data_IF_686734535957
#
_entry.id   IF_686734535957
#
_cell.length_a   1.000
_cell.length_b   1.000
_cell.length_c   1.000
_cell.angle_alpha   90.00
_cell.angle_beta   90.00
_cell.angle_gamma   90.00
#
_symmetry.space_group_name_H-M   'P 1'
#
loop_
_entity.id
_entity.type
_entity.pdbx_description
1 polymer ?
#
# COMPACT_ATOMS: atom_id res chain seq x y z
N UNK A 1 10.73 -32.03 -57.92
CA UNK A 1 9.78 -32.09 -58.77
C UNK A 1 10.05 -33.79 -58.42
N UNK A 2 8.59 -34.58 -58.80
CA UNK A 2 8.76 -35.60 -58.67
C UNK A 2 9.40 -36.86 -57.45
N UNK A 3 9.51 -37.67 -56.74
CA UNK A 3 8.34 -38.73 -56.47
C UNK A 3 8.43 -40.15 -56.06
N UNK A 4 6.98 -40.44 -54.61
CA UNK A 4 6.44 -41.14 -54.72
C UNK A 4 7.19 -42.64 -54.22
N UNK A 5 6.34 -42.70 -52.92
CA UNK A 5 5.82 -43.77 -52.68
C UNK A 5 6.52 -45.41 -52.24
N UNK A 6 6.22 -45.83 -51.12
CA UNK A 6 5.92 -47.56 -50.83
C UNK A 6 6.13 -47.69 -49.73
N UNK A 7 5.31 -48.08 -48.55
CA UNK A 7 4.38 -49.49 -48.50
C UNK A 7 4.78 -50.26 -47.21
N UNK A 8 4.46 -50.35 -45.98
CA UNK A 8 3.70 -51.51 -45.15
C UNK A 8 5.40 -52.45 -44.44
N UNK A 9 4.87 -53.38 -43.82
CA UNK A 9 3.94 -53.67 -43.11
C UNK A 9 3.34 -53.98 -41.83
N UNK A 10 2.24 -54.05 -41.55
CA UNK A 10 1.02 -54.43 -40.38
C UNK A 10 2.07 -55.89 -39.30
N UNK A 11 1.15 -55.99 -38.63
CA UNK A 11 0.92 -57.16 -37.53
C UNK A 11 1.56 -56.82 -35.98
N UNK A 12 0.90 -56.98 -34.80
CA UNK A 12 -0.71 -57.64 -34.89
C UNK A 12 -1.01 -57.06 -33.05
N UNK A 13 -2.40 -57.67 -33.14
CA UNK A 13 -3.18 -57.59 -31.89
C UNK A 13 -2.62 -58.40 -30.99
N UNK A 14 -2.75 -58.31 -29.91
CA UNK A 14 -3.12 -59.55 -28.35
C UNK A 14 -4.10 -59.03 -27.72
N UNK A 15 -5.32 -59.35 -27.55
CA UNK A 15 -6.32 -59.28 -26.41
C UNK A 15 -6.15 -60.36 -25.39
N UNK A 16 -5.59 -60.53 -24.24
CA UNK A 16 -6.71 -61.44 -23.38
C UNK A 16 -7.84 -60.37 -22.49
N UNK A 17 -8.92 -62.04 -22.85
CA UNK A 17 -9.54 -61.73 -21.43
C UNK A 17 -9.66 -62.76 -20.46
N UNK A 18 -9.98 -62.86 -19.20
CA UNK A 18 -11.67 -63.41 -18.66
C UNK A 18 -11.72 -62.94 -17.48
N UNK A 19 -12.97 -63.50 -17.17
CA UNK A 19 -13.95 -63.71 -16.03
C UNK A 19 -14.38 -63.01 -15.17
N UNK A 20 -15.00 -61.94 -14.30
CA UNK A 20 -16.40 -62.55 -13.91
C UNK A 20 -16.89 -63.50 -12.39
N UNK A 21 -16.97 -63.06 -11.34
CA UNK A 21 -17.77 -63.90 -10.70
C UNK A 21 -17.77 -63.27 -9.29
N UNK A 22 -18.58 -62.23 -8.99
CA UNK A 22 -20.09 -62.30 -8.42
C UNK A 22 -19.96 -63.23 -6.86
N UNK A 23 -20.89 -62.08 -5.52
CA UNK A 23 -21.52 -62.37 -5.04
C UNK A 23 -21.25 -62.18 -3.63
N UNK A 24 -22.34 -61.31 -2.74
CA UNK A 24 -22.67 -60.67 -2.07
C UNK A 24 -22.26 -61.54 -0.20
N UNK A 25 -21.71 -60.87 0.53
CA UNK A 25 -22.31 -61.57 1.90
C UNK A 25 -22.67 -59.91 2.55
N UNK A 26 -23.97 -60.17 3.19
CA UNK A 26 -24.49 -59.08 4.10
C UNK A 26 -24.07 -59.37 5.35
N UNK A 27 -23.40 -58.44 6.20
CA UNK A 27 -23.16 -58.67 8.01
C UNK A 27 -22.95 -57.17 8.52
N UNK A 28 -24.15 -56.54 9.31
CA UNK A 28 -24.52 -56.48 10.56
C UNK A 28 -24.16 -55.83 11.50
N UNK A 29 -24.96 -54.78 11.57
CA UNK A 29 -24.74 -53.56 12.65
C UNK A 29 -24.30 -53.99 14.27
N UNK A 30 -23.07 -53.25 14.70
CA UNK A 30 -23.10 -53.30 15.73
C UNK A 30 -22.95 -52.00 17.02
N UNK A 31 -23.83 -52.05 17.27
CA UNK A 31 -24.44 -51.37 18.24
C UNK A 31 -24.42 -51.62 19.59
N UNK A 32 -22.99 -50.17 20.20
CA UNK A 32 -23.57 -50.34 21.67
C UNK A 32 -22.41 -51.23 22.69
N UNK A 33 -21.71 -50.56 22.93
CA UNK A 33 -21.07 -50.80 24.64
C UNK A 33 -20.64 -49.49 24.95
N UNK A 34 -21.27 -49.10 25.59
CA UNK A 34 -21.55 -48.38 26.56
C UNK A 34 -20.48 -48.42 27.85
N UNK A 35 -19.10 -48.37 27.91
CA UNK A 35 -18.78 -48.70 29.39
C UNK A 35 -18.44 -47.52 30.11
N UNK A 36 -19.74 -47.31 31.21
CA UNK A 36 -20.11 -46.29 31.71
C UNK A 36 -18.76 -46.63 33.48
N UNK A 37 -18.59 -45.65 33.88
CA UNK A 37 -17.72 -45.51 35.62
C UNK A 37 -16.65 -46.33 35.55
N UNK A 38 -15.24 -45.78 35.94
CA UNK A 38 -14.62 -46.00 36.48
C UNK A 38 -14.36 -44.35 37.62
N UNK A 39 -14.74 -44.69 39.07
CA UNK A 39 -14.68 -43.38 39.49
C UNK A 39 -13.37 -43.02 39.98
N UNK A 40 -12.14 -42.55 39.48
CA UNK A 40 -11.05 -42.18 40.03
C UNK A 40 -11.60 -40.51 40.64
N UNK A 41 -11.90 -40.28 41.92
CA UNK A 41 -11.89 -39.25 43.06
C UNK A 41 -10.66 -38.69 42.73
N UNK A 42 -10.46 -37.35 42.76
CA UNK A 42 -9.28 -36.39 43.52
C UNK A 42 -8.51 -36.19 42.60
N UNK A 43 -8.48 -35.20 41.63
CA UNK A 43 -7.72 -34.43 40.72
C UNK A 43 -8.42 -33.03 40.49
N UNK A 44 -8.09 -32.00 40.86
CA UNK A 44 -9.12 -30.48 39.98
C UNK A 44 -8.36 -30.27 38.73
N UNK A 45 -9.17 -30.93 37.90
CA UNK A 45 -8.79 -30.58 36.51
C UNK A 45 -9.40 -29.02 36.93
N UNK A 46 -8.45 -27.74 36.89
CA UNK A 46 -9.01 -26.46 36.34
C UNK A 46 -9.97 -26.69 35.27
N UNK A 47 -11.38 -26.35 35.39
CA UNK A 47 -12.41 -25.95 34.66
C UNK A 47 -11.49 -24.95 33.92
N UNK A 48 -10.82 -24.80 32.67
CA UNK A 48 -10.84 -24.34 31.60
C UNK A 48 -12.59 -23.86 31.01
N UNK A 49 -12.59 -22.27 31.48
CA UNK A 49 -13.94 -21.52 31.04
C UNK A 49 -13.70 -21.63 29.85
N UNK A 50 -14.67 -22.24 29.01
CA UNK A 50 -14.87 -22.26 27.99
C UNK A 50 -15.23 -20.97 27.22
N UNK A 51 -13.92 -19.95 26.76
CA UNK A 51 -14.68 -18.65 25.79
C UNK A 51 -15.87 -18.84 25.08
N UNK A 52 -16.57 -18.01 25.68
CA UNK A 52 -17.45 -17.60 24.98
C UNK A 52 -17.52 -17.69 23.59
N UNK A 53 -18.66 -18.08 22.85
CA UNK A 53 -18.39 -18.76 21.13
C UNK A 53 -18.31 -17.82 20.43
N UNK A 54 -16.80 -17.22 20.13
CA UNK A 54 -16.22 -16.04 19.51
C UNK A 54 -16.88 -16.57 17.85
N UNK A 55 -17.61 -15.01 17.36
CA UNK A 55 -18.20 -15.50 16.10
C UNK A 55 -17.10 -15.40 15.13
N UNK A 56 -17.67 -15.81 13.92
CA UNK A 56 -16.85 -17.13 12.69
C UNK A 56 -16.26 -15.38 12.12
N UNK A 57 -14.98 -15.55 11.71
CA UNK A 57 -14.51 -14.13 10.89
C UNK A 57 -15.17 -13.73 10.41
N UNK A 58 -16.20 -14.39 9.19
CA UNK A 58 -17.13 -14.16 7.90
C UNK A 58 -18.08 -13.06 9.05
N UNK A 59 -18.90 -13.37 10.22
CA UNK A 59 -20.04 -12.91 10.96
C UNK A 59 -19.23 -11.29 11.79
N UNK A 60 -18.09 -11.41 12.14
CA UNK A 60 -17.13 -10.19 12.60
C UNK A 60 -17.37 -9.05 11.49
N UNK A 61 -17.32 -9.68 10.20
CA UNK A 61 -16.61 -9.14 9.24
C UNK A 61 -18.41 -8.19 8.74
N UNK A 62 -19.14 -9.06 9.05
CA UNK A 62 -20.50 -8.39 8.20
C UNK A 62 -20.91 -7.10 9.52
N UNK A 63 -20.34 -7.17 10.62
CA UNK A 63 -20.71 -6.32 12.06
C UNK A 63 -19.72 -4.81 11.81
N UNK A 64 -18.79 -5.13 11.19
CA UNK A 64 -17.61 -4.06 11.10
C UNK A 64 -18.43 -2.69 10.87
N UNK A 65 -18.35 -1.49 11.54
CA UNK A 65 -18.77 -0.46 11.34
C UNK A 65 -17.90 -0.15 10.39
N UNK A 66 -18.22 1.02 9.88
CA UNK A 66 -17.57 2.55 9.38
C UNK A 66 -16.16 2.77 10.05
N UNK A 67 -16.37 3.04 10.92
CA UNK A 67 -15.78 3.22 11.88
C UNK A 67 -14.27 2.83 12.72
N UNK A 68 -14.65 1.56 11.88
CA UNK A 68 -14.11 0.00 12.82
C UNK A 68 -13.29 -0.09 11.59
N UNK A 69 -13.64 0.07 10.53
CA UNK A 69 -12.30 0.08 9.30
C UNK A 69 -10.91 1.06 9.42
N UNK A 70 -9.98 0.69 9.65
CA UNK A 70 -9.11 1.16 9.51
C UNK A 70 -8.56 1.98 8.01
N UNK A 71 -8.15 3.48 8.13
CA UNK A 71 -8.23 4.33 7.42
C UNK A 71 -7.18 3.85 6.44
N UNK A 72 -6.17 3.19 7.24
CA UNK A 72 -4.74 2.91 6.82
C UNK A 72 -4.51 1.35 6.39
N UNK A 73 -5.25 0.68 5.38
CA UNK A 73 -4.85 -0.62 4.92
C UNK A 73 -3.32 -0.63 4.30
N UNK A 74 -1.82 -0.91 4.91
CA UNK A 74 -1.18 -0.97 4.52
C UNK A 74 -1.21 -1.20 2.81
N UNK A 75 0.74 -0.68 2.48
CA UNK A 75 1.09 -0.81 1.33
C UNK A 75 0.46 -2.39 0.09
N UNK A 76 -0.41 -2.68 -0.74
CA UNK A 76 -1.22 -3.50 -1.36
C UNK A 76 0.70 -4.05 -1.66
N UNK A 77 0.11 -5.55 -1.34
CA UNK A 77 0.96 -6.77 -1.29
C UNK A 77 1.27 -6.70 -3.09
N UNK A 78 2.96 -6.74 -3.32
CA UNK A 78 3.16 -7.03 -4.55
C UNK A 78 2.94 -5.74 -5.17
N UNK A 79 2.83 -4.93 -4.51
CA UNK A 79 3.06 -3.24 -5.37
C UNK A 79 4.75 -3.35 -5.77
N UNK A 80 5.30 -3.24 -7.45
CA UNK A 80 6.31 -2.98 -7.97
C UNK A 80 6.45 -1.59 -7.93
N UNK A 81 7.52 -0.89 -7.63
CA UNK A 81 7.56 0.58 -7.63
C UNK A 81 9.23 1.06 -8.26
N UNK A 82 9.12 1.40 -9.67
CA UNK A 82 9.97 1.23 -10.49
C UNK A 82 10.95 2.33 -9.81
N UNK A 83 12.59 1.99 -9.31
CA UNK A 83 13.54 2.99 -9.38
C UNK A 83 13.72 4.13 -10.17
N UNK A 84 14.82 4.95 -10.07
CA UNK A 84 15.16 5.68 -11.20
C UNK A 84 16.38 5.13 -11.97
N UNK A 85 16.47 5.62 -13.09
CA UNK A 85 17.28 4.60 -14.01
C UNK A 85 18.90 4.84 -13.31
N UNK A 86 19.41 5.81 -12.34
CA UNK A 86 20.97 5.62 -11.61
C UNK A 86 20.96 4.77 -10.87
N UNK A 87 19.47 3.96 -10.47
CA UNK A 87 20.04 3.38 -9.49
C UNK A 87 19.46 1.81 -9.63
N UNK A 88 19.10 1.96 -10.48
CA UNK A 88 18.93 0.35 -11.15
C UNK A 88 20.35 0.05 -11.43
N UNK A 89 20.75 -1.57 -11.49
CA UNK A 89 21.57 -1.81 -11.59
C UNK A 89 22.28 -1.58 -13.20
N UNK A 90 23.44 -1.82 -13.46
CA UNK A 90 24.10 -1.63 -14.58
C UNK A 90 23.92 -2.60 -15.58
N UNK A 91 23.40 -2.31 -16.96
CA UNK A 91 23.39 -2.91 -17.68
C UNK A 91 24.60 -4.21 -18.35
N UNK A 92 25.55 -3.72 -18.40
CA UNK A 92 26.80 -4.15 -18.35
C UNK A 92 27.44 -5.43 -17.48
N UNK A 93 27.39 -4.95 -16.16
CA UNK A 93 27.60 -5.72 -15.32
C UNK A 93 27.04 -6.75 -14.73
N UNK A 94 25.45 -6.14 -14.62
CA UNK A 94 24.70 -7.15 -14.12
C UNK A 94 22.84 -7.15 -15.00
N UNK A 95 23.47 -7.73 -15.87
CA UNK A 95 22.25 -7.80 -16.79
C UNK A 95 20.59 -7.97 -16.74
N UNK A 96 20.52 -9.72 -15.75
CA UNK A 96 19.75 -10.59 -15.12
C UNK A 96 18.89 -9.83 -14.03
N UNK A 97 19.63 -9.75 -13.25
CA UNK A 97 18.24 -9.15 -12.54
C UNK A 97 18.53 -7.43 -13.05
N UNK A 98 18.81 -7.08 -13.95
CA UNK A 98 18.44 -5.62 -14.53
C UNK A 98 17.29 -6.04 -15.66
N UNK A 99 17.07 -6.90 -16.45
CA UNK A 99 16.08 -7.30 -17.24
C UNK A 99 15.02 -8.01 -16.43
N UNK A 100 15.25 -8.50 -15.16
CA UNK A 100 14.02 -8.82 -14.08
C UNK A 100 12.83 -7.79 -13.75
N UNK A 101 13.83 -7.05 -13.55
CA UNK A 101 13.16 -5.86 -12.89
C UNK A 101 12.14 -5.42 -13.69
N UNK A 102 13.07 -5.10 -14.95
CA UNK A 102 12.03 -4.51 -16.25
C UNK A 102 10.93 -5.25 -16.32
N UNK A 103 10.88 -6.71 -16.71
CA UNK A 103 10.49 -7.98 -17.04
C UNK A 103 9.20 -7.69 -15.58
N UNK A 104 9.77 -7.26 -14.05
CA UNK A 104 8.42 -7.38 -13.79
C UNK A 104 7.68 -6.04 -13.57
N UNK A 105 8.22 -5.09 -14.33
CA UNK A 105 8.11 -3.81 -13.88
C UNK A 105 6.96 -3.73 -15.01
N UNK A 106 7.12 -4.27 -16.11
CA UNK A 106 6.49 -4.86 -17.56
C UNK A 106 4.57 -5.28 -17.39
N UNK A 107 5.34 -6.77 -16.41
CA UNK A 107 4.59 -7.32 -16.04
C UNK A 107 3.49 -6.85 -15.22
N UNK A 108 3.75 -6.29 -13.54
CA UNK A 108 3.07 -5.26 -13.25
C UNK A 108 2.53 -4.17 -13.56
N UNK A 109 2.47 -3.96 -14.16
CA UNK A 109 1.98 -2.22 -15.35
C UNK A 109 0.94 -2.99 -15.95
N UNK A 110 0.68 -4.42 -16.68
CA UNK A 110 -0.46 -4.86 -17.22
C UNK A 110 -1.11 -5.74 -16.56
N UNK A 111 -0.83 -6.20 -15.23
CA UNK A 111 -1.73 -7.22 -14.17
C UNK A 111 -2.24 -6.03 -13.92
N UNK A 112 -2.16 -5.03 -13.22
CA UNK A 112 -2.35 -3.32 -12.59
C UNK A 112 -3.49 -2.68 -13.43
N UNK A 113 -3.19 -2.60 -14.54
CA UNK A 113 -3.85 -2.38 -15.52
C UNK A 113 -5.47 -3.46 -16.01
N UNK A 114 -5.21 -4.26 -16.06
CA UNK A 114 -6.11 -5.26 -16.06
C UNK A 114 -6.87 -5.26 -14.98
N UNK A 115 -6.46 -5.72 -13.46
CA UNK A 115 -6.79 -5.71 -12.45
C UNK A 115 -8.17 -3.99 -11.79
N UNK A 116 -7.24 -3.46 -12.50
CA UNK A 116 -8.44 -2.01 -12.32
C UNK A 116 -9.44 -2.43 -13.61
N UNK A 117 -9.47 -2.38 -14.79
CA UNK A 117 -10.19 -2.40 -15.78
C UNK A 117 -11.08 -3.77 -15.08
N UNK A 118 -10.85 -4.87 -14.55
CA UNK A 118 -11.94 -5.93 -13.86
C UNK A 118 -12.32 -5.24 -12.43
N UNK A 119 -12.29 -4.07 -11.69
CA UNK A 119 -12.47 -3.55 -10.64
C UNK A 119 -13.44 -3.09 -11.17
N UNK A 120 -12.84 -1.81 -11.90
CA UNK A 120 -14.16 -0.55 -12.36
C UNK A 120 -15.42 -0.86 -13.72
N UNK A 121 -15.22 -1.87 -13.96
CA UNK A 121 -15.94 -2.62 -15.45
C UNK A 121 -16.40 -4.02 -14.63
N UNK A 122 -16.26 -5.31 -14.10
CA UNK A 122 -16.47 -6.34 -13.71
C UNK A 122 -17.25 -6.29 -12.34
N UNK A 123 -15.91 -5.96 -11.71
CA UNK A 123 -16.94 -6.39 -9.97
C UNK A 123 -17.34 -5.13 -9.61
N UNK A 124 -17.45 -3.86 -10.10
CA UNK A 124 -17.75 -2.56 -9.66
C UNK A 124 -18.45 -2.18 -10.63
N UNK A 125 -19.42 -2.07 -11.25
CA UNK A 125 -20.25 -1.52 -13.05
C UNK A 125 -20.70 -0.04 -12.24
N UNK A 126 -20.04 0.34 -13.68
CA UNK A 126 -20.29 1.81 -13.48
C UNK A 126 -19.01 2.97 -13.06
N UNK A 127 -17.81 2.34 -12.59
CA UNK A 127 -16.79 3.55 -12.33
C UNK A 127 -16.22 3.95 -12.95
N UNK A 128 -15.81 5.18 -13.42
CA UNK A 128 -14.82 5.96 -14.27
C UNK A 128 -13.32 5.46 -13.56
N UNK A 129 -12.19 5.07 -14.58
CA UNK A 129 -11.18 4.57 -14.29
C UNK A 129 -10.54 6.04 -13.58
N UNK A 130 -10.84 7.13 -14.62
CA UNK A 130 -10.18 8.39 -13.80
C UNK A 130 -8.46 8.55 -14.57
N UNK A 131 -7.88 7.97 -15.13
CA UNK A 131 -6.82 7.67 -15.65
C UNK A 131 -5.75 8.83 -15.50
N UNK A 132 -6.18 10.08 -16.19
CA UNK A 132 -5.71 11.38 -15.94
C UNK A 132 -5.87 12.26 -15.13
N UNK A 133 -6.73 11.73 -14.05
CA UNK A 133 -7.25 13.04 -12.71
C UNK A 133 -6.11 12.34 -11.79
N UNK A 134 -5.60 11.32 -12.02
CA UNK A 134 -4.54 10.60 -10.83
C UNK A 134 -3.45 11.65 -10.42
N UNK A 135 -2.76 12.39 -11.57
CA UNK A 135 -1.93 12.98 -10.95
C UNK A 135 -1.66 14.33 -10.81
N UNK A 136 -3.27 14.99 -11.20
CA UNK A 136 -3.66 15.93 -10.94
C UNK A 136 -3.92 15.99 -8.87
N UNK A 137 -4.81 15.10 -8.67
CA UNK A 137 -4.89 14.21 -7.01
C UNK A 137 -3.62 14.75 -6.24
N UNK A 138 -2.78 13.22 -7.11
CA UNK A 138 -1.63 13.23 -6.13
C UNK A 138 -0.81 14.36 -6.21
N UNK A 139 -0.46 15.94 -7.15
CA UNK A 139 -0.19 16.90 -7.21
C UNK A 139 -0.60 17.92 -5.99
N UNK A 140 -2.14 17.91 -5.75
CA UNK A 140 -2.95 18.75 -5.17
C UNK A 140 -2.15 17.96 -3.66
N UNK A 141 -2.78 16.75 -3.18
CA UNK A 141 -2.73 16.25 -1.77
C UNK A 141 -1.05 16.54 -1.32
N UNK A 142 -0.25 15.98 -1.96
CA UNK A 142 1.45 16.69 -2.09
C UNK A 142 1.81 18.18 -1.63
N UNK A 143 1.11 18.95 -2.36
CA UNK A 143 1.08 20.40 -2.09
C UNK A 143 0.38 20.89 -0.95
N UNK A 144 -0.68 20.39 -0.86
CA UNK A 144 -1.63 20.87 0.82
C UNK A 144 -1.03 20.33 1.91
N UNK A 145 -0.67 18.51 1.55
CA UNK A 145 0.15 18.06 3.16
C UNK A 145 1.26 18.81 3.50
N UNK A 146 1.89 19.35 2.39
CA UNK A 146 3.45 20.09 3.08
C UNK A 146 3.35 21.40 3.45
N UNK A 147 2.52 22.11 2.57
CA UNK A 147 1.74 23.72 3.02
C UNK A 147 1.41 23.66 4.42
N UNK A 148 0.36 22.19 4.87
CA UNK A 148 -0.21 22.12 6.00
C UNK A 148 0.71 21.67 6.99
N UNK A 149 1.43 21.18 6.69
CA UNK A 149 2.98 20.93 7.68
C UNK A 149 3.64 21.74 7.37
N UNK A 150 4.21 22.87 7.14
CA UNK A 150 4.73 23.95 7.30
C UNK A 150 3.66 24.97 8.46
N UNK A 151 2.76 25.19 7.95
CA UNK A 151 1.72 25.59 8.36
C UNK A 151 1.59 25.29 9.92
N UNK A 152 1.77 24.24 10.45
CA UNK A 152 1.30 23.31 11.45
C UNK A 152 -0.07 23.19 11.82
N UNK A 153 -0.69 23.32 10.68
CA UNK A 153 -2.39 22.90 10.83
C UNK A 153 -2.06 21.24 10.59
N UNK A 154 -2.71 20.62 11.90
CA UNK A 154 -3.17 19.27 12.35
C UNK A 154 -3.78 18.97 11.86
N UNK A 155 -4.93 20.03 11.75
CA UNK A 155 -6.24 19.38 11.54
C UNK A 155 -6.65 19.05 10.49
N UNK A 156 -5.67 19.89 9.23
CA UNK A 156 -6.00 19.81 7.52
C UNK A 156 -5.12 18.74 7.50
N UNK A 157 -4.38 18.32 7.96
CA UNK A 157 -3.61 17.22 8.06
C UNK A 157 -4.15 15.84 7.90
N UNK A 158 -5.05 15.51 8.93
CA UNK A 158 -5.76 14.51 9.26
C UNK A 158 -6.90 14.24 8.01
N UNK A 159 -7.39 15.27 7.76
CA UNK A 159 -8.31 15.27 6.36
C UNK A 159 -7.51 15.11 5.22
N UNK A 160 -6.32 15.24 4.62
CA UNK A 160 -5.19 14.92 3.98
C UNK A 160 -5.00 13.57 3.63
N UNK A 161 -4.42 13.42 4.71
CA UNK A 161 -3.27 12.43 4.91
C UNK A 161 -4.31 11.01 6.37
N UNK A 162 -3.95 9.69 5.49
CA UNK A 162 -4.24 8.75 6.38
C UNK A 162 -3.90 8.84 7.70
N UNK A 163 -4.35 8.07 8.72
CA UNK A 163 -4.34 8.43 9.91
C UNK A 163 -2.74 8.24 10.56
N UNK A 164 -2.26 7.14 10.08
CA UNK A 164 -0.53 6.66 10.35
C UNK A 164 0.82 7.67 10.00
N UNK A 165 -0.03 8.76 8.67
CA UNK A 165 0.69 9.25 8.12
C UNK A 165 0.17 10.55 9.06
N UNK A 166 -0.91 11.10 8.98
CA UNK A 166 -1.15 12.56 10.15
C UNK A 166 -1.10 12.56 11.56
N UNK A 167 -0.58 11.01 11.81
CA UNK A 167 -0.42 11.31 13.60
C UNK A 167 1.36 11.41 13.46
N UNK A 168 2.03 10.95 12.14
CA UNK A 168 3.68 11.07 12.14
C UNK A 168 3.91 12.63 12.29
N UNK A 169 3.53 13.18 11.10
CA UNK A 169 3.54 14.72 11.09
C UNK A 169 3.51 15.64 12.32
N UNK A 170 1.50 15.03 12.66
CA UNK A 170 1.52 15.97 14.05
C UNK A 170 2.41 15.88 15.34
N UNK A 171 3.08 14.72 15.84
CA UNK A 171 3.87 14.53 16.52
C UNK A 171 5.07 15.09 16.26
N UNK A 172 5.61 15.23 14.84
CA UNK A 172 6.51 16.04 14.25
C UNK A 172 6.36 17.30 14.63
N UNK A 173 5.54 18.21 14.36
CA UNK A 173 4.97 19.72 14.72
C UNK A 173 5.06 19.73 16.29
N UNK A 174 4.55 18.51 16.95
CA UNK A 174 4.22 18.92 18.65
C UNK A 174 6.03 19.17 18.61
N UNK A 175 6.75 18.21 18.22
CA UNK A 175 8.31 18.39 19.22
C UNK A 175 8.62 19.33 17.92
N UNK A 176 8.54 20.03 17.26
CA UNK A 176 9.54 21.63 16.55
C UNK A 176 9.75 22.77 17.98
N UNK A 177 10.50 23.12 17.91
CA UNK A 177 11.13 23.72 19.09
C UNK A 177 10.04 25.35 18.82
N UNK A 178 9.22 26.07 19.58
CA UNK A 178 8.34 26.81 20.08
C UNK A 178 8.63 28.03 19.04
N UNK A 179 10.06 28.51 18.96
CA UNK A 179 10.64 29.66 18.44
C UNK A 179 10.58 29.74 16.89
N UNK A 180 10.84 28.65 16.43
CA UNK A 180 11.52 28.33 15.11
C UNK A 180 9.48 27.82 13.92
N UNK A 181 9.13 28.55 13.07
CA UNK A 181 8.36 28.06 12.11
C UNK A 181 9.16 27.75 11.05
N UNK A 182 8.85 26.53 10.76
CA UNK A 182 8.64 26.43 9.14
C UNK A 182 8.32 26.03 8.27
N UNK A 183 9.38 26.95 7.02
CA UNK A 183 8.19 27.40 5.70
C UNK A 183 8.65 26.25 4.66
N UNK A 184 7.53 25.94 3.66
CA UNK A 184 7.66 25.20 2.50
C UNK A 184 7.50 26.06 1.68
N UNK A 185 8.33 25.41 0.38
CA UNK A 185 7.49 25.86 -1.07
C UNK A 185 7.89 25.13 -2.28
N UNK A 186 7.07 25.03 -3.12
CA UNK A 186 7.52 24.68 -4.41
C UNK A 186 7.72 25.37 -5.10
N UNK A 187 9.02 25.25 -5.46
CA UNK A 187 9.44 25.99 -6.99
C UNK A 187 9.06 25.72 -8.26
N UNK A 188 9.62 24.55 -8.32
CA UNK A 188 9.47 23.78 -9.78
C UNK A 188 9.30 22.17 -9.34
N UNK A 189 8.61 21.74 -10.98
CA UNK A 189 8.37 20.16 -11.02
C UNK A 189 9.74 19.93 -11.98
N UNK A 190 10.22 18.99 -11.63
CA UNK A 190 11.16 18.46 -12.35
C UNK A 190 10.89 17.80 -14.01
N UNK A 191 11.08 18.39 -15.07
CA UNK A 191 10.01 17.65 -15.93
C UNK A 191 11.34 17.06 -16.96
N UNK A 192 11.39 16.01 -16.85
CA UNK A 192 12.05 14.75 -17.36
C UNK A 192 11.24 14.00 -18.01
N UNK A 193 11.96 13.59 -19.32
CA UNK A 193 11.40 12.24 -20.12
C UNK A 193 10.48 11.14 -19.28
N UNK A 194 11.78 11.12 -18.14
CA UNK A 194 11.52 9.89 -16.96
C UNK A 194 10.07 10.31 -16.55
N UNK A 195 9.18 11.14 -16.56
CA UNK A 195 8.23 11.82 -15.90
C UNK A 195 7.21 12.14 -17.33
N UNK A 196 7.56 11.82 -17.99
CA UNK A 196 6.42 12.28 -19.12
C UNK A 196 6.58 14.09 -19.24
N UNK A 197 7.48 14.57 -19.02
CA UNK A 197 7.84 15.65 -18.64
C UNK A 197 6.48 16.74 -17.57
N UNK A 198 5.51 15.76 -16.89
CA UNK A 198 5.05 16.70 -16.07
C UNK A 198 5.52 16.96 -14.80
N UNK A 199 6.72 16.16 -14.38
CA UNK A 199 7.47 15.99 -12.88
C UNK A 199 7.09 14.61 -12.15
N UNK A 200 5.70 14.40 -12.64
CA UNK A 200 4.58 13.28 -12.15
C UNK A 200 4.50 12.00 -12.81
N UNK A 201 4.99 11.13 -12.32
CA UNK A 201 4.74 10.06 -13.21
C UNK A 201 3.58 8.21 -11.95
N UNK A 202 2.83 8.12 -12.49
CA UNK A 202 2.17 7.16 -12.11
C UNK A 202 3.19 5.65 -11.99
N UNK A 203 3.40 5.23 -11.06
CA UNK A 203 4.34 3.78 -10.67
C UNK A 203 3.46 2.69 -10.79
N UNK A 204 2.44 2.80 -9.98
CA UNK A 204 1.14 1.82 -9.85
C UNK A 204 0.30 2.11 -9.89
N UNK A 205 -1.13 1.29 -10.25
CA UNK A 205 -2.61 2.12 -9.78
C UNK A 205 -3.20 0.30 -9.25
N UNK A 206 -3.24 0.45 -8.05
CA UNK A 206 -4.06 -1.30 -7.31
C UNK A 206 -5.21 -0.91 -7.09
N UNK A 207 -6.11 -1.88 -7.51
CA UNK A 207 -7.61 -2.14 -6.83
C UNK A 207 -7.47 -3.26 -6.22
N UNK A 208 -8.23 -3.66 -5.22
CA UNK A 208 -8.92 -4.96 -4.19
C UNK A 208 -10.00 -4.69 -3.19
N UNK A 209 -10.80 -5.74 -3.66
CA UNK A 209 -12.11 -5.49 -2.78
C UNK A 209 -11.59 -5.99 -1.65
N UNK A 210 -12.09 -5.78 -0.37
CA UNK A 210 -12.36 -5.81 0.77
C UNK A 210 -12.56 -7.52 1.40
N UNK A 211 -12.24 -8.62 1.09
CA UNK A 211 -12.81 -9.77 1.41
C UNK A 211 -14.33 -9.40 2.63
N UNK A 212 -15.21 -10.23 2.49
CA UNK A 212 -16.30 -10.69 3.37
C UNK A 212 -17.28 -9.22 3.23
N UNK A 213 -16.48 -8.06 2.50
CA UNK A 213 -17.38 -6.52 2.54
C UNK A 213 -18.03 -6.75 1.25
N UNK A 214 -18.94 -6.43 1.05
CA UNK A 214 -20.13 -6.02 -0.28
C UNK A 214 -19.62 -4.88 -0.94
N UNK A 215 -19.21 -4.48 -2.56
CA UNK A 215 -19.21 -3.28 -3.05
C UNK A 215 -18.05 -2.34 -2.36
N UNK A 216 -17.36 -2.73 -1.64
CA UNK A 216 -16.43 -2.19 -0.68
C UNK A 216 -14.72 -2.61 -1.13
N UNK A 217 -14.14 -1.79 -0.85
CA UNK A 217 -12.42 -1.50 -1.74
C UNK A 217 -11.73 -0.68 -1.40
N UNK A 218 -10.14 -1.18 -1.86
CA UNK A 218 -9.43 0.18 -1.86
C UNK A 218 -8.95 -0.10 -3.09
N UNK A 219 -8.42 1.24 -3.37
CA UNK A 219 -7.55 1.97 -4.90
C UNK A 219 -5.90 2.44 -4.13
N UNK A 220 -5.03 1.80 -4.33
CA UNK A 220 -4.33 2.87 -3.67
C UNK A 220 -3.19 3.08 -5.63
N UNK A 221 -2.65 4.17 -5.56
CA UNK A 221 -1.84 4.58 -6.50
C UNK A 221 -0.35 5.50 -5.91
N UNK A 222 0.15 4.88 -6.24
CA UNK A 222 1.98 5.34 -6.46
C UNK A 222 2.22 6.08 -7.08
N UNK A 223 2.98 7.26 -7.16
CA UNK A 223 3.23 8.40 -7.72
C UNK A 223 4.17 8.80 -7.65
N UNK A 224 5.46 8.99 -8.40
CA UNK A 224 7.06 9.59 -8.51
C UNK A 224 6.11 11.06 -8.59
N UNK A 225 7.29 11.92 -7.58
CA UNK A 225 7.00 12.58 -7.75
C UNK A 225 8.59 13.50 -7.63
N UNK A 226 9.15 14.07 -8.90
CA UNK A 226 10.38 14.79 -8.75
C UNK A 226 9.76 16.53 -8.62
N UNK A 227 10.55 16.57 -8.18
CA UNK A 227 10.40 18.69 -7.89
C UNK A 227 11.80 18.91 -6.98
N UNK A 228 11.47 20.10 -7.45
CA UNK A 228 12.58 21.19 -6.58
C UNK A 228 11.80 22.01 -5.58
N UNK A 229 12.13 21.94 -4.38
CA UNK A 229 11.39 22.71 -3.10
C UNK A 229 12.61 23.33 -2.49
N UNK A 230 11.54 23.98 -1.90
CA UNK A 230 12.61 25.10 -0.73
C UNK A 230 12.08 25.20 0.75
N UNK A 231 12.70 24.77 1.53
CA UNK A 231 12.97 24.93 2.99
C UNK A 231 13.86 25.63 3.79
N UNK A 232 12.29 26.36 4.69
CA UNK A 232 13.60 27.45 5.37
C UNK A 232 13.22 27.06 7.18
N UNK A 233 13.91 28.12 7.91
CA UNK A 233 13.28 28.11 9.60
C UNK A 233 13.88 29.61 9.84
N UNK A 234 12.41 30.05 10.32
CA UNK A 234 12.47 31.85 10.97
C UNK A 234 12.51 31.15 12.29
N UNK A 235 13.07 31.56 13.21
CA UNK A 235 13.61 31.64 14.02
C UNK A 235 12.68 33.00 14.56
N UNK A 236 11.58 33.29 14.99
CA UNK A 236 11.07 33.88 15.81
C UNK A 236 11.50 34.30 17.00
N UNK A 237 12.36 36.09 16.73
CA UNK A 237 12.46 36.70 18.20
C UNK A 237 11.79 36.83 18.84
N UNK A 238 11.42 36.45 19.68
CA UNK A 238 10.53 36.82 20.90
C UNK A 238 10.50 38.09 21.38
N UNK A 239 9.95 39.23 21.11
CA UNK A 239 10.18 40.93 21.63
C UNK A 239 9.83 40.51 23.40
N UNK A 240 10.88 40.63 23.84
CA UNK A 240 10.92 40.63 25.27
C UNK A 240 9.64 41.66 25.35
N UNK A 241 9.02 40.94 26.37
CA UNK A 241 7.82 41.79 27.33
C UNK A 241 8.76 42.42 28.48
N UNK A 242 9.81 43.67 28.21
CA UNK A 242 10.33 44.43 29.25
C UNK A 242 8.94 45.40 29.78
N UNK A 243 8.57 44.17 30.52
CA UNK A 243 7.51 45.30 31.83
C UNK A 243 8.52 46.13 32.88
N UNK A 244 8.60 47.64 31.88
CA UNK A 244 9.24 48.91 32.70
C UNK A 244 8.87 49.89 32.26
N UNK A 245 8.21 50.24 33.41
CA UNK A 245 7.50 51.99 33.06
C UNK A 245 9.01 53.20 32.62
N UNK A 246 8.35 53.73 31.85
CA UNK A 246 8.46 55.10 31.80
C UNK A 246 7.80 56.32 30.90
N UNK A 247 7.45 56.78 31.16
CA UNK A 247 6.88 58.07 30.81
C UNK A 247 7.47 59.22 29.70
N UNK A 248 7.09 59.06 29.04
CA UNK A 248 7.52 60.36 27.66
C UNK A 248 8.27 60.55 26.71
N UNK A 249 8.14 61.06 25.57
CA UNK A 249 8.53 61.84 24.67
C UNK A 249 8.84 60.29 23.28
N UNK A 250 8.38 61.42 22.39
CA UNK A 250 8.25 61.34 20.58
C UNK A 250 9.66 61.29 20.88
N UNK A 251 10.86 60.25 19.85
CA UNK A 251 11.59 60.65 19.05
C UNK A 251 10.99 59.71 17.89
N UNK A 252 10.90 60.41 16.54
CA UNK A 252 10.82 59.33 15.22
C UNK A 252 11.79 58.67 14.92
N UNK A 253 11.88 57.64 15.29
CA UNK A 253 13.03 56.87 15.17
C UNK A 253 12.12 55.70 14.12
N UNK A 254 12.83 56.18 12.35
CA UNK A 254 12.53 54.86 11.76
C UNK A 254 12.35 53.49 12.09
N UNK A 255 11.34 52.88 12.93
CA UNK A 255 11.38 51.53 13.16
C UNK A 255 11.67 50.56 12.29
N UNK A 256 13.18 50.50 11.84
CA UNK A 256 14.08 49.25 11.21
C UNK A 256 13.66 48.31 11.48
N UNK A 257 12.40 47.46 11.13
CA UNK A 257 12.24 46.29 11.67
C UNK A 257 13.76 45.48 11.68
N UNK A 258 13.78 44.94 12.48
CA UNK A 258 14.92 44.31 12.51
C UNK A 258 14.32 42.54 11.91
N UNK A 259 14.60 42.50 11.07
CA UNK A 259 14.22 41.23 10.10
C UNK A 259 15.39 40.03 10.77
N UNK A 260 14.41 39.55 11.73
CA UNK A 260 14.80 38.14 12.19
C UNK A 260 16.00 37.55 11.12
N UNK A 261 16.74 37.29 11.13
CA UNK A 261 17.73 36.45 10.26
C UNK A 261 16.56 35.52 9.44
N UNK A 262 16.78 35.80 8.32
CA UNK A 262 15.97 34.38 7.38
C UNK A 262 17.19 33.99 6.51
N UNK A 263 17.55 32.71 7.48
CA UNK A 263 18.32 31.60 7.44
C UNK A 263 17.52 31.57 5.82
N UNK A 264 18.45 31.39 4.56
CA UNK A 264 18.40 31.34 3.30
C UNK A 264 17.53 29.84 3.42
N UNK A 265 16.39 29.59 2.39
CA UNK A 265 15.71 28.50 2.11
C UNK A 265 16.92 27.66 1.29
N UNK A 266 16.73 26.42 2.04
CA UNK A 266 17.59 25.51 0.95
C UNK A 266 16.86 24.98 0.18
N UNK A 267 17.10 25.12 -1.10
CA UNK A 267 16.74 24.54 -2.24
C UNK A 267 17.29 23.09 -2.14
N UNK A 268 16.49 22.43 -2.66
CA UNK A 268 16.77 20.84 -3.00
C UNK A 268 16.14 20.19 -4.26
N UNK A 269 16.93 19.59 -4.65
CA UNK A 269 15.99 18.77 -5.77
C UNK A 269 15.55 17.29 -5.24
N UNK A 270 14.37 17.03 -5.16
CA UNK A 270 13.67 16.20 -3.96
C UNK A 270 12.63 14.64 -5.43
N UNK A 271 13.16 13.83 -4.94
CA UNK A 271 12.54 12.63 -5.84
C UNK A 271 11.71 11.51 -4.41
N UNK A 272 10.36 12.13 -4.78
CA UNK A 272 9.86 11.09 -3.36
C UNK A 272 8.55 10.22 -4.39
N UNK A 273 8.70 9.04 -3.62
CA UNK A 273 7.03 7.90 -3.91
C UNK A 273 5.91 8.27 -2.85
N UNK A 274 4.97 9.07 -3.45
CA UNK A 274 3.99 9.29 -2.79
C UNK A 274 2.86 8.02 -3.24
N UNK A 275 2.16 7.29 -2.10
CA UNK A 275 1.18 6.79 -2.41
C UNK A 275 -0.48 7.21 -1.65
N UNK A 276 -1.08 7.19 -2.67
CA UNK A 276 -2.33 8.20 -2.54
C UNK A 276 -3.87 6.53 -2.24
N UNK A 277 -4.36 7.04 -1.98
CA UNK A 277 -5.46 5.50 -1.64
C UNK A 277 -6.90 6.42 -1.41
N UNK A 278 -8.18 5.70 -1.97
CA UNK A 278 -9.11 5.70 -2.42
C UNK A 278 -9.59 4.64 -1.71
N UNK A 279 -10.84 4.75 0.07
CA UNK A 279 -11.37 3.97 0.24
C UNK A 279 -12.98 3.93 -0.71
N UNK A 280 -13.45 2.86 -0.57
CA UNK A 280 -14.97 2.36 -1.53
C UNK A 280 -15.63 1.61 -0.18
N UNK A 281 -16.76 2.34 0.44
CA UNK A 281 -17.70 1.69 1.57
C UNK A 281 -19.15 1.88 0.81
N UNK A 282 -19.51 -0.02 1.00
CA UNK A 282 -20.66 -0.06 0.47
C UNK A 282 -21.39 0.36 -1.39
N UNK A 283 -20.38 0.68 -2.07
CA UNK A 283 -20.29 1.40 -3.32
C UNK A 283 -20.43 2.87 -3.28
N UNK A 284 -19.93 3.42 -2.56
CA UNK A 284 -19.56 4.76 -1.74
C UNK A 284 -18.18 4.92 -1.83
N UNK A 285 -17.25 6.06 -2.61
CA UNK A 285 -16.33 6.21 -2.76
C UNK A 285 -15.75 7.52 -1.84
N UNK A 286 -15.16 6.97 -0.95
CA UNK A 286 -14.91 8.53 0.13
C UNK A 286 -13.25 9.34 -1.07
N UNK A 287 -13.16 10.21 -0.45
CA UNK A 287 -12.23 11.45 -0.31
C UNK A 287 -10.79 10.25 -0.69
N UNK A 288 -9.85 11.35 -2.03
CA UNK A 288 -8.63 10.97 -2.01
C UNK A 288 -7.65 11.37 -0.75
N UNK A 289 -6.95 10.19 -0.24
CA UNK A 289 -5.50 11.05 0.78
C UNK A 289 -4.42 10.36 0.76
N UNK A 290 -3.66 10.65 1.31
CA UNK A 290 -1.94 10.49 1.48
C UNK A 290 -2.10 9.61 1.75
N UNK A 291 -2.05 8.32 2.10
CA UNK A 291 -0.72 7.16 2.55
C UNK A 291 -0.27 6.86 3.70
N UNK A 292 0.80 7.51 2.69
CA UNK A 292 2.43 7.74 2.75
C UNK A 292 3.10 7.65 2.26
N UNK A 293 4.83 8.12 2.11
CA UNK A 293 6.12 7.37 1.27
C UNK A 293 6.25 6.09 1.02
N UNK A 294 6.63 5.86 0.09
CA UNK A 294 7.22 4.37 -0.01
C UNK A 294 8.59 4.38 -0.70
N UNK A 295 9.65 3.31 -0.92
CA UNK A 295 10.97 3.25 -1.57
C UNK A 295 10.79 2.82 -2.65
N UNK A 296 11.69 2.79 -3.66
CA UNK A 296 11.38 2.12 -4.81
C UNK A 296 12.16 0.93 -4.30
N UNK A 297 11.51 -0.54 -5.83
CA UNK A 297 11.93 -1.84 -5.42
C UNK A 297 13.64 -1.98 -5.64
N UNK A 298 14.26 -2.64 -4.92
CA UNK A 298 15.77 -2.83 -5.39
C UNK A 298 15.95 -4.10 -5.82
N UNK A 299 17.03 -4.87 -5.98
CA UNK A 299 17.53 -5.65 -6.17
C UNK A 299 17.22 -7.13 -4.93
N UNK A 300 17.51 -6.37 -4.00
CA UNK A 300 17.47 -7.50 -2.88
C UNK A 300 15.68 -7.82 -2.64
N UNK A 301 14.80 -6.78 -2.93
CA UNK A 301 13.17 -7.14 -2.88
C UNK A 301 13.11 -8.22 -3.74
N UNK A 302 13.64 -8.57 -4.98
CA UNK A 302 13.11 -9.84 -5.79
C UNK A 302 13.02 -10.94 -5.19
N UNK A 303 13.54 -11.06 -3.95
CA UNK A 303 13.79 -12.37 -3.28
C UNK A 303 12.57 -12.37 -2.51
N UNK A 304 11.67 -11.43 -2.39
CA UNK A 304 9.82 -11.56 -1.66
C UNK A 304 8.91 -12.45 -2.54
N UNK A 305 8.50 -13.92 -1.36
CA UNK A 305 7.60 -14.41 -2.50
C UNK A 305 6.61 -13.55 -2.85
N UNK A 306 6.07 -12.64 -3.38
CA UNK A 306 5.78 -11.38 -3.99
C UNK A 306 6.24 -12.02 -5.52
N UNK A 307 7.77 -11.36 -5.62
CA UNK A 307 8.13 -11.02 -6.66
C UNK A 307 8.97 -12.29 -7.49
N UNK A 308 8.92 -13.18 -6.87
CA UNK A 308 9.39 -14.92 -7.07
C UNK A 308 9.14 -15.13 -8.51
N UNK A 309 9.81 -15.95 -9.27
CA UNK A 309 9.03 -16.49 -10.42
C UNK A 309 8.47 -17.83 -10.08
N UNK A 310 7.42 -18.57 -10.62
CA UNK A 310 7.21 -19.84 -10.52
C UNK A 310 6.56 -20.54 -9.31
N UNK A 311 6.61 -19.24 -8.28
CA UNK A 311 5.21 -19.45 -7.35
C UNK A 311 3.88 -19.47 -7.60
N UNK A 312 2.91 -20.21 -7.19
CA UNK A 312 1.72 -20.24 -7.54
C UNK A 312 0.79 -18.87 -6.55
N UNK A 313 -0.29 -18.29 -6.86
CA UNK A 313 -0.93 -17.27 -6.24
C UNK A 313 -1.11 -17.72 -5.20
N UNK A 314 -1.91 -18.86 -5.00
CA UNK A 314 -2.28 -19.50 -3.31
C UNK A 314 -0.65 -19.73 -2.39
N UNK A 315 -0.04 -20.40 -3.44
CA UNK A 315 1.25 -20.09 -2.43
C UNK A 315 2.08 -18.69 -1.81
N UNK A 316 1.88 -17.72 -2.90
CA UNK A 316 2.08 -16.38 -2.35
C UNK A 316 1.38 -16.15 -1.52
N UNK A 317 -0.17 -16.07 -1.27
CA UNK A 317 -0.95 -15.99 -0.20
C UNK A 317 -0.13 -16.62 1.41
N UNK A 318 -0.34 -17.58 0.83
CA UNK A 318 0.14 -18.99 1.88
C UNK A 318 1.52 -17.77 3.01
N UNK A 319 2.59 -17.92 1.59
CA UNK A 319 3.54 -17.21 2.23
C UNK A 319 3.73 -15.55 2.70
N UNK A 320 2.49 -15.07 2.32
CA UNK A 320 2.48 -13.70 2.77
C UNK A 320 1.70 -13.53 4.42
N UNK A 321 0.22 -14.52 4.08
CA UNK A 321 -0.24 -14.96 5.42
C UNK A 321 0.93 -15.19 6.48
N UNK A 322 1.78 -16.32 6.33
CA UNK A 322 2.81 -16.73 7.36
C UNK A 322 3.71 -15.33 7.68
N UNK A 323 4.29 -14.99 6.77
CA UNK A 323 4.71 -13.53 7.47
C UNK A 323 4.02 -12.51 8.43
N UNK A 324 2.83 -12.36 8.04
CA UNK A 324 1.92 -11.58 8.99
C UNK A 324 0.55 -12.05 10.30
N UNK A 325 0.97 -13.89 9.80
CA UNK A 325 0.04 -14.29 11.08
C UNK A 325 1.25 -15.02 11.91
N UNK A 326 2.71 -14.75 11.78
CA UNK A 326 3.78 -15.27 13.14
C UNK A 326 3.96 -14.12 14.32
N UNK A 327 3.05 -13.81 14.42
CA UNK A 327 3.22 -12.92 15.91
C UNK A 327 1.69 -13.08 17.07
#
# INVERSE_FOLDING_TARGET
MASSMAKGPLFTAARSKTTVSQLYSCQSRFFSQSSQCSALRGVPQKISMKQPPQPSMKTRGQKLSRSDLPQDVGLLPGTYVKSLWRDMPSIFQQPKPRLRLEWLWLKSGFQNFLGLLAYCKWLNKGMPLHLKKRRDIARELHQNMYSAFADGNVDALRTICCTGLANSLASRIFNRPKETKATWSLDKYNRTPATYLTGIRVMSDRATQIPDLADSGVRQIVVRITSRQSTGQSTGQSTGQSTGQSTGQSKVAKSAVRVGSFERAKQQDCTEYVVIQQFRWLGQDEDWRIWGLTTPTTVEDLSDPMFLPGMSLAERIMAVKERFGGQ
#
